data_IF_976960290883
#
_entry.id   IF_976960290883
#
_cell.length_a   1.000
_cell.length_b   1.000
_cell.length_c   1.000
_cell.angle_alpha   90.00
_cell.angle_beta   90.00
_cell.angle_gamma   90.00
#
_symmetry.space_group_name_H-M   'P 1'
#
loop_
_entity.id
_entity.type
_entity.pdbx_description
1 polymer ?
#
# COMPACT_ATOMS: atom_id res chain seq x y z
N UNK A 1 -53.98 18.91 -13.11
CA UNK A 1 -55.43 18.41 -13.01
C UNK A 1 -55.53 17.50 -12.45
N UNK A 2 -56.03 18.10 -11.46
CA UNK A 2 -57.03 16.69 -10.57
C UNK A 2 -56.27 15.71 -9.77
N UNK A 3 -56.04 16.04 -8.94
CA UNK A 3 -56.14 15.05 -7.75
C UNK A 3 -55.92 16.07 -6.16
N UNK A 4 -54.94 17.13 -6.53
CA UNK A 4 -54.62 17.89 -5.08
C UNK A 4 -55.65 18.73 -4.30
N UNK A 5 -56.60 18.79 -4.66
CA UNK A 5 -58.28 19.96 -4.38
C UNK A 5 -58.71 18.77 -3.31
N UNK A 6 -59.01 17.73 -3.17
CA UNK A 6 -60.12 16.87 -2.35
C UNK A 6 -59.44 16.43 -1.03
N UNK A 7 -58.53 16.68 -0.53
CA UNK A 7 -58.24 16.40 0.76
C UNK A 7 -57.97 17.42 1.90
N UNK A 8 -58.14 18.62 1.43
CA UNK A 8 -58.33 19.84 2.09
C UNK A 8 -59.57 20.21 2.75
N UNK A 9 -60.79 19.88 1.69
CA UNK A 9 -62.17 19.73 2.30
C UNK A 9 -63.01 19.38 3.06
N UNK A 10 -62.05 17.95 3.38
CA UNK A 10 -62.76 17.05 4.44
C UNK A 10 -62.10 17.34 5.71
N UNK A 11 -61.61 18.29 5.86
CA UNK A 11 -60.73 18.12 7.18
C UNK A 11 -61.14 19.66 8.08
N UNK A 12 -62.53 20.44 7.21
CA UNK A 12 -62.71 21.56 7.91
C UNK A 12 -64.39 21.47 8.02
N UNK A 13 -64.68 20.18 8.04
CA UNK A 13 -66.10 19.67 7.93
C UNK A 13 -66.66 19.24 9.30
N UNK A 14 -65.53 18.24 10.18
CA UNK A 14 -65.50 17.27 11.02
C UNK A 14 -65.03 17.96 12.37
N UNK A 15 -64.26 18.90 12.06
CA UNK A 15 -64.21 20.07 13.72
C UNK A 15 -65.21 20.80 14.10
N UNK A 16 -66.19 21.02 12.84
CA UNK A 16 -67.94 21.92 13.09
C UNK A 16 -68.89 21.34 13.71
N UNK A 17 -68.52 20.03 13.62
CA UNK A 17 -69.58 19.07 14.00
C UNK A 17 -69.95 18.21 15.20
N UNK A 18 -68.83 19.02 16.01
CA UNK A 18 -68.06 18.37 17.52
C UNK A 18 -68.53 18.94 18.51
N UNK A 19 -68.67 20.32 17.79
CA UNK A 19 -69.03 21.88 18.94
C UNK A 19 -70.02 22.64 19.29
N UNK A 20 -70.83 21.19 18.49
CA UNK A 20 -72.87 21.74 18.71
C UNK A 20 -73.51 20.62 19.57
N UNK A 21 -72.90 19.54 20.28
CA UNK A 21 -73.35 18.75 21.14
C UNK A 21 -72.85 18.54 22.19
N UNK A 22 -73.28 18.84 23.43
CA UNK A 22 -72.87 18.77 24.49
C UNK A 22 -72.53 20.20 24.94
N UNK A 23 -73.64 20.95 25.57
CA UNK A 23 -73.61 22.19 26.19
C UNK A 23 -74.52 21.16 27.41
N UNK A 24 -73.17 21.26 28.43
CA UNK A 24 -73.68 21.16 30.21
C UNK A 24 -73.11 19.86 30.36
N UNK A 25 -72.55 20.45 31.59
CA UNK A 25 -71.33 19.70 32.84
C UNK A 25 -69.94 19.80 32.50
N UNK A 26 -69.25 20.01 33.49
CA UNK A 26 -68.41 20.04 34.11
C UNK A 26 -66.55 20.63 33.43
N UNK A 27 -66.44 21.42 33.36
CA UNK A 27 -65.14 22.16 32.68
C UNK A 27 -64.00 22.25 33.69
N UNK A 28 -63.73 21.24 34.04
CA UNK A 28 -62.78 20.91 35.39
C UNK A 28 -61.66 20.12 35.04
N UNK A 29 -62.19 18.83 34.58
CA UNK A 29 -61.21 17.29 34.05
C UNK A 29 -61.00 17.17 32.78
N UNK A 30 -60.91 18.13 31.68
CA UNK A 30 -60.71 18.17 30.37
C UNK A 30 -58.94 18.38 29.98
N UNK A 31 -59.10 19.40 31.21
CA UNK A 31 -57.51 20.16 30.92
C UNK A 31 -56.28 19.35 31.61
N UNK A 32 -56.85 18.30 32.39
CA UNK A 32 -56.07 17.48 32.82
C UNK A 32 -55.08 16.10 31.91
N UNK A 33 -56.19 15.94 30.88
CA UNK A 33 -55.77 14.94 29.87
C UNK A 33 -55.85 15.20 28.63
N UNK A 34 -55.91 16.47 27.72
CA UNK A 34 -55.94 17.35 26.53
C UNK A 34 -54.48 18.37 26.41
N UNK A 35 -54.00 18.59 27.46
CA UNK A 35 -52.81 19.23 27.88
C UNK A 35 -51.45 18.88 27.80
N UNK A 36 -51.54 17.38 28.31
CA UNK A 36 -50.45 16.38 28.22
C UNK A 36 -50.33 15.88 27.14
N UNK A 37 -51.27 15.94 26.62
CA UNK A 37 -51.47 14.65 25.42
C UNK A 37 -50.89 15.87 24.02
N UNK A 38 -51.32 16.69 23.78
CA UNK A 38 -51.24 17.89 22.59
C UNK A 38 -49.48 18.50 23.22
N UNK A 39 -49.17 18.73 24.33
CA UNK A 39 -47.67 18.73 24.75
C UNK A 39 -46.45 17.75 23.92
N UNK A 40 -47.19 16.71 24.91
CA UNK A 40 -46.55 15.46 23.71
C UNK A 40 -46.46 14.88 22.36
N UNK A 41 -47.44 15.62 21.82
CA UNK A 41 -47.40 15.78 20.45
C UNK A 41 -46.53 16.72 20.09
N UNK A 42 -46.75 17.87 20.67
CA UNK A 42 -45.54 18.53 19.91
C UNK A 42 -44.05 18.51 20.10
N UNK A 43 -43.97 18.31 21.92
CA UNK A 43 -42.70 17.49 21.30
C UNK A 43 -42.03 16.49 20.90
N UNK A 44 -43.27 15.62 20.65
CA UNK A 44 -42.40 14.43 19.16
C UNK A 44 -42.34 15.15 17.94
N UNK A 45 -43.04 16.02 17.90
CA UNK A 45 -42.81 16.65 16.82
C UNK A 45 -41.63 18.04 16.75
N UNK A 46 -40.90 18.66 17.80
CA UNK A 46 -40.00 19.33 17.86
C UNK A 46 -38.82 18.28 17.66
N UNK A 47 -38.83 17.01 18.74
CA UNK A 47 -37.70 16.47 18.56
C UNK A 47 -37.59 15.47 16.89
N UNK A 48 -38.95 15.04 16.35
CA UNK A 48 -38.77 14.74 14.98
C UNK A 48 -38.14 16.21 13.92
N UNK A 49 -38.58 17.12 14.11
CA UNK A 49 -37.98 18.25 13.17
C UNK A 49 -36.40 18.69 14.06
N UNK A 50 -35.99 18.58 14.73
CA UNK A 50 -34.92 18.54 15.39
C UNK A 50 -33.94 17.66 14.91
N UNK A 51 -34.51 16.46 14.69
CA UNK A 51 -34.26 15.36 14.30
C UNK A 51 -33.81 15.33 12.80
N UNK A 52 -35.09 16.04 12.09
CA UNK A 52 -34.48 16.33 10.81
C UNK A 52 -33.93 17.49 10.51
N UNK A 53 -33.71 18.73 11.02
CA UNK A 53 -32.47 19.61 11.09
C UNK A 53 -31.55 19.07 11.66
N UNK A 54 -30.99 18.41 12.37
CA UNK A 54 -29.90 17.31 12.23
C UNK A 54 -29.50 16.76 10.83
N UNK A 55 -30.19 15.84 10.23
CA UNK A 55 -30.49 15.02 9.21
C UNK A 55 -29.93 16.33 7.65
N UNK A 56 -30.44 17.56 8.24
CA UNK A 56 -30.41 18.33 7.34
C UNK A 56 -29.21 19.31 6.90
N UNK A 57 -28.20 19.73 8.05
CA UNK A 57 -27.52 20.40 8.43
C UNK A 57 -25.67 19.23 8.56
N UNK A 58 -25.70 18.25 8.34
CA UNK A 58 -24.70 17.23 8.29
C UNK A 58 -24.86 17.29 6.21
N UNK A 59 -24.24 18.11 5.62
CA UNK A 59 -23.71 17.34 3.90
C UNK A 59 -22.81 15.67 4.75
N UNK A 60 -23.20 15.07 4.30
CA UNK A 60 -21.94 13.91 4.54
C UNK A 60 -20.71 14.56 4.28
N UNK A 61 -20.50 13.94 5.44
CA UNK A 61 -18.56 14.73 5.77
C UNK A 61 -18.52 13.20 5.07
N UNK A 62 -18.14 13.42 3.49
CA UNK A 62 -16.86 12.60 2.94
C UNK A 62 -16.38 11.78 3.95
N UNK A 63 -17.11 10.71 4.46
CA UNK A 63 -16.33 9.46 4.90
C UNK A 63 -15.12 9.56 4.82
N UNK A 64 -14.05 9.50 5.02
CA UNK A 64 -12.65 9.11 4.65
C UNK A 64 -12.61 7.57 3.98
N UNK A 65 -13.40 7.25 3.08
CA UNK A 65 -13.28 6.30 2.58
C UNK A 65 -11.98 6.52 2.06
N UNK A 66 -10.80 5.13 2.18
CA UNK A 66 -9.63 5.14 1.99
C UNK A 66 -9.53 5.43 0.85
N UNK A 67 -8.74 6.35 0.25
CA UNK A 67 -9.26 7.12 -1.44
C UNK A 67 -7.94 5.86 -1.55
N UNK A 68 -7.66 4.81 -1.99
CA UNK A 68 -7.03 3.68 -2.65
C UNK A 68 -6.89 4.41 -4.07
N UNK A 69 -5.66 4.62 -4.49
CA UNK A 69 -5.54 5.60 -6.21
C UNK A 69 -6.07 4.42 -7.06
N UNK A 70 -6.99 4.58 -7.77
CA UNK A 70 -7.22 3.77 -9.11
C UNK A 70 -6.68 4.47 -10.64
N UNK A 71 -6.34 5.92 -10.29
CA UNK A 71 -5.45 6.19 -11.78
C UNK A 71 -4.56 6.32 -11.45
N UNK A 72 -3.99 5.64 -12.74
CA UNK A 72 -1.89 6.08 -12.92
C UNK A 72 -2.00 7.38 -13.52
N UNK A 73 -0.81 7.67 -12.75
CA UNK A 73 0.18 8.96 -13.11
C UNK A 73 0.09 10.27 -12.75
N UNK A 74 -0.93 10.01 -11.21
CA UNK A 74 -1.67 11.18 -10.69
C UNK A 74 -1.00 11.47 -9.89
N UNK A 75 -1.22 12.70 -8.66
CA UNK A 75 0.31 12.83 -7.38
C UNK A 75 -0.88 12.68 -6.35
N UNK A 76 0.58 12.36 -5.43
CA UNK A 76 0.03 11.41 -4.13
C UNK A 76 0.89 12.82 -3.16
N UNK A 77 -0.06 13.86 -2.16
CA UNK A 77 1.03 14.87 -1.74
C UNK A 77 0.27 14.02 0.13
N UNK A 78 1.43 13.95 1.04
CA UNK A 78 1.00 13.20 1.94
C UNK A 78 2.16 13.99 2.90
N UNK A 79 1.50 14.29 4.81
CA UNK A 79 2.57 15.35 5.32
C UNK A 79 2.28 14.84 6.28
N UNK A 80 3.52 15.11 7.40
CA UNK A 80 3.54 14.86 9.00
C UNK A 80 3.85 16.26 9.22
N UNK A 81 3.24 16.94 10.59
CA UNK A 81 3.11 18.13 11.30
C UNK A 81 3.44 18.16 12.82
N UNK A 82 3.63 18.90 13.17
CA UNK A 82 4.01 19.36 14.57
C UNK A 82 2.80 20.13 14.68
N UNK A 83 3.25 21.75 14.39
CA UNK A 83 2.84 22.93 14.42
C UNK A 83 1.90 23.19 13.13
N UNK A 84 1.53 22.27 12.07
CA UNK A 84 0.96 22.85 10.56
C UNK A 84 1.55 23.55 9.98
N UNK A 85 2.85 23.98 10.33
CA UNK A 85 3.51 24.24 8.74
C UNK A 85 3.49 23.56 7.34
N UNK A 86 3.95 22.05 7.70
CA UNK A 86 4.08 21.16 6.31
C UNK A 86 2.66 20.41 6.55
N UNK A 87 1.87 20.59 6.90
CA UNK A 87 0.01 21.41 6.71
C UNK A 87 -0.33 22.29 5.55
N UNK A 88 -0.13 22.84 6.18
CA UNK A 88 -0.05 24.65 5.35
C UNK A 88 0.79 23.98 3.69
N UNK A 89 1.71 24.46 3.54
CA UNK A 89 2.83 24.12 2.68
C UNK A 89 1.95 22.74 2.02
N UNK A 90 1.65 21.54 2.13
CA UNK A 90 1.26 20.61 1.60
C UNK A 90 -0.08 21.06 1.09
N UNK A 91 -0.93 21.79 1.80
CA UNK A 91 -2.71 22.65 1.17
C UNK A 91 -2.27 23.06 0.32
N UNK A 92 -1.28 24.34 0.58
CA UNK A 92 -1.28 25.26 -0.83
C UNK A 92 -0.52 24.51 -2.11
N UNK A 93 0.24 23.16 -1.86
CA UNK A 93 0.59 22.27 -3.31
C UNK A 93 -0.56 21.72 -3.38
N UNK A 94 -1.27 21.12 -2.86
CA UNK A 94 -2.89 20.57 -3.22
C UNK A 94 -3.48 21.31 -4.39
N UNK A 95 -3.92 22.33 -3.87
CA UNK A 95 -4.68 23.89 -4.58
C UNK A 95 -3.99 24.20 -5.60
N UNK A 96 -2.57 24.39 -5.82
CA UNK A 96 -2.17 24.63 -7.02
C UNK A 96 -2.16 23.79 -7.96
N UNK A 97 -1.88 22.34 -8.02
CA UNK A 97 -1.44 21.29 -8.51
C UNK A 97 -3.14 20.82 -9.28
N UNK A 98 -3.82 20.98 -8.14
CA UNK A 98 -5.36 20.38 -8.39
C UNK A 98 -6.12 21.52 -9.25
N UNK A 99 -5.66 23.09 -9.38
CA UNK A 99 -5.86 23.64 -10.35
C UNK A 99 -5.56 23.74 -11.60
N UNK A 100 -4.13 23.43 -11.89
CA UNK A 100 -2.71 23.62 -12.90
C UNK A 100 -3.04 22.17 -13.66
N UNK A 101 -3.32 21.42 -13.17
CA UNK A 101 -2.66 20.01 -14.02
C UNK A 101 -3.88 19.21 -14.23
N UNK A 102 -4.33 18.52 -15.64
CA UNK A 102 -5.17 17.55 -15.50
C UNK A 102 -4.95 16.37 -15.53
N UNK A 103 -4.88 15.94 -13.48
CA UNK A 103 -4.59 14.62 -13.07
C UNK A 103 -4.52 15.12 -11.82
N UNK A 104 -5.06 13.56 -11.58
CA UNK A 104 -5.79 13.15 -10.21
C UNK A 104 -4.62 13.32 -9.15
N UNK A 105 -5.06 14.81 -7.85
CA UNK A 105 -4.27 14.94 -7.20
C UNK A 105 -4.41 14.28 -5.88
N UNK A 106 -3.84 13.39 -4.90
CA UNK A 106 -4.59 13.39 -3.49
C UNK A 106 -3.69 14.08 -2.23
N UNK A 107 -4.41 14.47 -1.37
CA UNK A 107 -4.01 14.85 -0.34
C UNK A 107 -4.00 14.17 1.09
N UNK A 108 -3.26 13.70 1.85
CA UNK A 108 -3.44 12.80 3.09
C UNK A 108 -2.49 12.80 4.28
N UNK A 109 -2.91 13.44 5.59
CA UNK A 109 -2.33 13.21 6.83
C UNK A 109 -1.54 11.65 6.71
N UNK A 110 -0.35 11.88 7.27
CA UNK A 110 0.60 10.30 7.33
C UNK A 110 0.04 9.53 8.27
N UNK A 111 -0.74 10.11 9.66
CA UNK A 111 -1.28 9.52 10.18
C UNK A 111 -2.82 8.55 9.79
N UNK A 112 -3.26 8.59 8.74
CA UNK A 112 -4.43 8.07 8.21
C UNK A 112 -3.74 7.06 7.35
N UNK A 113 -2.76 6.76 7.46
CA UNK A 113 -2.19 5.87 6.35
C UNK A 113 -1.53 4.44 7.63
N UNK A 114 -2.83 3.62 7.30
CA UNK A 114 -2.59 2.26 8.54
C UNK A 114 -1.47 1.16 7.95
N UNK A 115 -1.49 0.98 6.37
CA UNK A 115 -0.55 0.26 5.95
C UNK A 115 0.41 0.74 4.78
N UNK A 116 1.71 1.38 5.60
CA UNK A 116 2.67 2.39 4.67
C UNK A 116 3.22 1.29 3.36
N UNK A 117 3.04 -0.33 3.57
CA UNK A 117 3.57 -0.78 2.61
C UNK A 117 2.47 -1.24 1.58
N UNK A 118 1.60 -1.39 1.58
CA UNK A 118 0.48 -0.90 0.73
C UNK A 118 -0.01 0.11 0.36
N UNK A 119 0.28 1.59 0.89
CA UNK A 119 0.37 2.27 0.33
C UNK A 119 1.31 2.98 -0.54
N UNK A 120 2.33 2.66 -0.68
CA UNK A 120 4.07 2.60 -1.21
C UNK A 120 3.52 1.61 -2.83
N UNK A 121 2.97 0.41 -2.54
CA UNK A 121 2.88 -0.15 -3.58
C UNK A 121 1.77 -0.21 -4.55
N UNK A 122 1.07 1.03 -3.91
CA UNK A 122 0.19 1.25 -4.77
C UNK A 122 0.42 2.45 -5.94
N UNK A 123 1.33 3.38 -4.83
CA UNK A 123 2.00 4.89 -5.89
C UNK A 123 2.50 4.11 -6.68
N UNK A 124 3.51 3.27 -6.29
CA UNK A 124 4.53 2.80 -7.04
C UNK A 124 3.85 2.02 -8.41
N UNK A 125 2.94 1.12 -8.32
CA UNK A 125 2.52 0.30 -9.26
C UNK A 125 1.23 1.23 -10.34
N UNK A 126 0.42 2.21 -10.03
CA UNK A 126 0.65 3.12 -10.78
C UNK A 126 1.18 4.58 -11.29
N UNK A 127 2.66 4.54 -11.20
CA UNK A 127 2.97 5.17 -11.57
C UNK A 127 3.15 6.84 -11.11
N UNK A 128 2.50 6.61 -9.54
CA UNK A 128 2.39 7.86 -9.32
C UNK A 128 3.81 8.87 -8.59
N UNK A 129 3.70 10.37 -9.04
CA UNK A 129 4.21 11.04 -7.82
C UNK A 129 4.06 11.75 -6.47
N UNK A 130 4.78 11.01 -5.72
CA UNK A 130 4.58 10.98 -4.40
C UNK A 130 5.19 12.44 -3.61
N UNK A 131 4.42 13.23 -3.08
CA UNK A 131 5.14 14.70 -2.42
C UNK A 131 5.21 14.08 -1.24
N UNK A 132 6.56 14.65 -0.25
CA UNK A 132 6.39 14.12 1.24
C UNK A 132 6.57 15.45 1.82
N UNK A 133 5.39 16.25 2.72
CA UNK A 133 6.20 17.26 3.61
C UNK A 133 6.14 16.90 4.78
N UNK A 134 7.21 16.87 5.77
CA UNK A 134 7.46 15.92 7.03
C UNK A 134 8.17 17.13 8.01
N UNK A 135 7.93 17.57 8.82
CA UNK A 135 8.34 18.38 9.88
C UNK A 135 10.07 17.09 10.71
N UNK A 136 10.74 17.89 11.29
CA UNK A 136 11.58 17.18 12.34
C UNK A 136 10.74 17.93 13.66
N UNK A 137 10.82 16.20 14.69
CA UNK A 137 10.63 16.61 16.22
C UNK A 137 11.32 16.75 17.01
N UNK A 138 11.14 16.81 18.51
CA UNK A 138 12.41 16.26 19.05
C UNK A 138 13.17 15.61 19.50
N UNK A 139 14.37 15.88 19.90
CA UNK A 139 15.43 14.99 19.60
C UNK A 139 15.98 14.01 18.17
N UNK A 140 15.10 14.54 16.95
CA UNK A 140 15.70 14.59 15.45
C UNK A 140 14.12 13.43 15.47
N UNK A 141 13.67 12.81 16.01
CA UNK A 141 12.56 11.97 15.63
C UNK A 141 11.07 12.62 14.63
N UNK A 142 10.75 11.73 13.92
CA UNK A 142 9.22 12.36 13.85
C UNK A 142 8.24 12.76 14.10
N UNK A 143 7.44 13.40 13.19
CA UNK A 143 5.95 14.15 14.41
C UNK A 143 5.38 13.19 14.98
N UNK A 144 4.71 12.95 15.41
CA UNK A 144 3.74 11.74 16.27
C UNK A 144 2.85 11.18 14.86
N UNK A 145 2.63 12.09 13.96
CA UNK A 145 1.36 11.93 12.85
C UNK A 145 2.17 10.98 12.03
N UNK A 146 3.53 10.96 12.04
CA UNK A 146 4.06 10.14 10.72
C UNK A 146 4.94 9.02 11.86
N UNK A 147 5.01 9.03 12.62
CA UNK A 147 5.81 7.84 13.51
C UNK A 147 5.93 6.55 13.03
N UNK A 148 5.00 6.26 12.93
CA UNK A 148 4.41 5.02 11.97
C UNK A 148 5.04 4.74 10.65
N UNK A 149 4.64 5.91 9.66
CA UNK A 149 5.02 5.57 8.14
C UNK A 149 6.82 5.60 8.66
N UNK A 150 7.49 6.95 9.18
CA UNK A 150 8.59 6.78 8.78
C UNK A 150 9.86 5.40 9.31
N UNK A 151 9.07 4.93 10.40
CA UNK A 151 9.34 3.84 11.33
C UNK A 151 9.35 2.32 10.60
N UNK A 152 7.93 2.27 9.49
CA UNK A 152 7.98 1.05 8.96
C UNK A 152 8.84 1.28 7.83
N UNK A 153 9.23 2.36 7.18
CA UNK A 153 10.45 2.69 6.15
C UNK A 153 11.45 2.29 6.10
N UNK A 154 11.74 2.50 7.18
CA UNK A 154 13.44 2.38 8.02
C UNK A 154 13.56 0.67 8.13
N UNK A 155 12.41 0.05 8.67
CA UNK A 155 12.70 -1.29 8.84
C UNK A 155 12.32 -2.08 7.31
N UNK A 156 11.87 -1.34 6.83
CA UNK A 156 11.39 -2.25 5.22
C UNK A 156 13.13 -1.73 4.43
N UNK A 157 13.45 -0.64 4.94
CA UNK A 157 14.91 -0.31 4.10
C UNK A 157 16.11 -1.55 4.55
N UNK A 158 15.98 -1.61 5.67
CA UNK A 158 17.18 -2.66 6.56
C UNK A 158 16.70 -4.08 6.21
N UNK A 159 15.44 -4.45 6.49
CA UNK A 159 15.05 -6.13 6.11
C UNK A 159 15.30 -6.51 4.81
N UNK A 160 16.48 -7.52 5.18
CA UNK A 160 17.32 -8.57 3.60
C UNK A 160 16.02 -8.83 3.26
N UNK A 161 14.54 -9.14 3.55
CA UNK A 161 13.84 -9.86 2.92
C UNK A 161 12.79 -8.80 2.00
N UNK A 162 13.11 -7.78 2.33
CA UNK A 162 12.18 -6.33 1.18
C UNK A 162 13.49 -6.63 0.30
N UNK A 163 13.02 -6.48 -0.76
CA UNK A 163 13.24 -6.11 -2.49
C UNK A 163 14.37 -4.65 -2.17
N UNK A 164 15.30 -4.31 -2.42
CA UNK A 164 16.03 -3.15 -2.54
C UNK A 164 15.58 -2.36 -4.00
N UNK A 165 14.75 -3.29 -4.64
CA UNK A 165 13.73 -2.41 -6.26
C UNK A 165 12.77 -2.58 -5.66
N UNK A 166 11.32 -2.63 -4.78
CA UNK A 166 10.52 -3.14 -4.04
C UNK A 166 9.87 -1.18 -5.05
N UNK A 167 10.30 -0.20 -4.87
CA UNK A 167 10.28 0.96 -4.99
C UNK A 167 10.29 1.76 -6.65
N UNK A 168 10.74 0.80 -7.46
CA UNK A 168 11.65 1.64 -8.45
C UNK A 168 10.56 1.98 -9.02
N UNK A 169 9.60 1.98 -9.50
CA UNK A 169 8.57 2.55 -10.40
C UNK A 169 7.92 3.85 -9.57
N UNK A 170 8.53 4.17 -8.15
CA UNK A 170 7.87 5.22 -7.12
C UNK A 170 8.93 6.39 -7.80
N UNK A 171 8.23 7.21 -7.86
CA UNK A 171 8.83 8.78 -8.15
C UNK A 171 8.97 9.63 -7.06
N UNK A 172 9.45 10.59 -6.44
CA UNK A 172 8.96 10.98 -4.67
C UNK A 172 9.77 12.81 -5.06
N UNK A 173 9.27 13.47 -4.04
CA UNK A 173 10.18 14.39 -3.70
C UNK A 173 10.02 14.77 -2.29
N UNK A 174 10.79 15.42 -1.42
CA UNK A 174 10.41 15.58 0.08
C UNK A 174 10.55 17.11 0.40
N UNK A 175 9.47 17.87 0.91
CA UNK A 175 10.07 18.64 1.84
C UNK A 175 10.20 19.09 2.93
N UNK A 176 11.57 18.87 3.49
CA UNK A 176 11.57 18.60 5.27
C UNK A 176 11.72 20.30 6.03
N UNK A 177 10.90 20.05 6.68
CA UNK A 177 10.80 21.37 7.81
C UNK A 177 11.47 21.32 9.10
N UNK A 178 12.85 21.61 9.07
CA UNK A 178 13.75 21.56 10.22
C UNK A 178 14.17 23.04 10.60
N UNK A 179 14.78 23.03 11.76
CA UNK A 179 15.29 24.47 12.15
C UNK A 179 16.72 23.80 12.11
N UNK A 180 17.62 24.66 11.87
CA UNK A 180 19.28 24.68 12.24
C UNK A 180 19.93 24.95 13.43
N UNK A 181 19.25 25.59 14.56
CA UNK A 181 19.31 25.61 15.63
C UNK A 181 19.71 24.04 16.68
N UNK A 182 19.05 23.41 15.69
CA UNK A 182 19.62 21.47 17.02
C UNK A 182 20.38 21.20 15.75
N UNK A 183 21.20 21.40 15.14
CA UNK A 183 22.42 21.09 15.07
C UNK A 183 22.68 19.65 14.29
N UNK A 184 23.04 18.81 14.90
CA UNK A 184 22.46 16.73 14.52
C UNK A 184 21.44 16.55 14.45
N UNK A 185 20.18 17.44 14.57
CA UNK A 185 19.04 16.66 14.87
C UNK A 185 18.29 17.92 13.04
N UNK A 186 18.77 18.60 12.72
CA UNK A 186 18.05 19.63 11.11
C UNK A 186 17.99 18.51 10.30
N UNK A 187 16.99 18.63 10.32
CA UNK A 187 16.08 17.93 9.10
C UNK A 187 16.62 16.84 8.92
N UNK A 188 16.62 15.55 10.46
CA UNK A 188 17.05 14.52 10.18
C UNK A 188 15.95 13.55 9.77
N UNK A 189 14.72 13.40 10.09
CA UNK A 189 13.82 12.96 9.77
C UNK A 189 13.30 13.12 7.89
N UNK A 190 13.30 13.61 7.52
CA UNK A 190 13.75 14.37 6.05
C UNK A 190 15.05 13.38 5.18
N UNK A 191 16.01 13.81 5.96
CA UNK A 191 17.02 13.00 5.05
C UNK A 191 17.47 11.39 5.34
N UNK A 192 16.62 11.09 6.45
CA UNK A 192 16.72 9.70 6.75
C UNK A 192 15.68 8.79 5.71
N UNK A 193 14.10 9.69 5.19
CA UNK A 193 13.05 9.03 4.65
C UNK A 193 13.96 9.26 3.35
N UNK A 194 14.40 10.10 2.84
CA UNK A 194 15.68 10.07 1.60
C UNK A 194 16.17 9.17 1.51
N UNK A 195 16.82 8.90 2.29
CA UNK A 195 17.57 7.73 2.40
C UNK A 195 17.02 6.25 2.06
N UNK A 196 16.25 5.59 3.14
CA UNK A 196 15.25 4.92 2.84
C UNK A 196 14.33 4.57 1.48
N UNK A 197 13.71 5.79 1.18
CA UNK A 197 13.02 6.05 -0.19
C UNK A 197 13.99 5.02 -1.48
N UNK A 198 15.44 6.03 -1.37
CA UNK A 198 16.39 5.85 -2.59
C UNK A 198 17.06 4.17 -2.10
N UNK A 199 17.28 3.22 -0.77
CA UNK A 199 17.13 2.60 -0.68
C UNK A 199 16.30 1.32 -1.10
N UNK A 200 15.18 1.53 -1.32
CA UNK A 200 14.21 0.87 -2.04
C UNK A 200 14.13 0.73 -3.46
N UNK A 201 14.56 1.46 -4.08
CA UNK A 201 14.51 2.22 -5.36
C UNK A 201 13.82 2.52 -5.93
N UNK A 202 13.14 3.90 -5.21
CA UNK A 202 12.28 4.86 -5.49
C UNK A 202 13.30 5.90 -5.94
N UNK A 203 12.67 7.14 -6.96
CA UNK A 203 13.83 7.85 -7.76
C UNK A 203 13.09 9.53 -7.47
N UNK A 204 13.92 10.48 -6.91
CA UNK A 204 13.69 11.71 -6.82
C UNK A 204 13.47 12.15 -8.07
N UNK A 205 12.49 13.33 -8.46
CA UNK A 205 12.15 13.83 -9.66
C UNK A 205 12.43 15.52 -9.51
N UNK A 206 12.48 15.82 -8.30
CA UNK A 206 13.48 16.96 -7.62
C UNK A 206 14.01 16.96 -6.45
N UNK A 207 14.70 17.10 -6.06
CA UNK A 207 15.97 17.31 -4.92
C UNK A 207 15.06 17.58 -3.36
N UNK A 208 15.26 16.64 -2.77
CA UNK A 208 14.90 17.35 -1.20
C UNK A 208 15.18 18.41 -1.00
N UNK A 209 14.49 19.03 -0.14
CA UNK A 209 14.51 20.67 0.04
C UNK A 209 14.41 20.20 1.59
N UNK A 210 15.73 20.50 2.53
CA UNK A 210 15.39 20.83 3.96
C UNK A 210 15.81 22.40 4.28
N UNK A 211 14.02 22.63 4.51
CA UNK A 211 13.86 23.95 4.77
C UNK A 211 14.66 24.24 6.53
N UNK A 212 14.92 25.33 6.28
CA UNK A 212 15.54 25.96 7.95
C UNK A 212 14.10 27.12 8.43
N UNK A 213 14.01 26.79 9.24
CA UNK A 213 12.79 28.00 10.12
C UNK A 213 14.16 28.46 10.82
N UNK A 214 15.08 28.59 11.24
CA UNK A 214 15.61 29.47 11.61
C UNK A 214 15.93 30.76 10.61
N UNK A 215 15.02 32.22 10.52
CA UNK A 215 15.75 32.92 9.72
C UNK A 215 16.71 33.73 9.80
N UNK A 216 17.87 33.36 10.73
CA UNK A 216 18.48 34.08 11.38
C UNK A 216 19.79 33.76 10.66
N UNK A 217 20.06 32.07 9.88
CA UNK A 217 20.98 31.35 9.10
C UNK A 217 20.23 30.94 7.89
N UNK A 218 18.87 30.85 8.04
CA UNK A 218 18.26 30.25 6.51
C UNK A 218 18.59 31.36 6.00
N UNK A 219 19.31 30.51 4.05
CA UNK A 219 19.30 30.92 3.29
C UNK A 219 18.31 31.70 2.09
N UNK A 220 17.13 31.26 2.51
CA UNK A 220 15.55 32.02 1.94
C UNK A 220 15.20 32.94 2.91
N UNK A 221 15.31 33.19 4.19
CA UNK A 221 14.88 33.74 5.19
C UNK A 221 13.49 33.40 5.40
N UNK A 222 13.79 31.60 5.77
CA UNK A 222 12.74 30.73 6.55
C UNK A 222 11.93 30.17 5.90
N UNK A 223 11.36 29.07 6.47
CA UNK A 223 10.54 28.35 5.76
C UNK A 223 9.71 28.18 4.35
N UNK A 224 8.89 29.74 4.45
CA UNK A 224 8.50 30.02 3.36
C UNK A 224 9.06 30.79 2.24
N UNK A 225 10.62 31.08 2.63
CA UNK A 225 11.51 31.42 1.22
C UNK A 225 11.94 29.96 0.63
N UNK A 226 12.09 28.80 1.58
CA UNK A 226 12.45 27.58 1.23
C UNK A 226 11.04 26.99 0.27
N UNK A 227 10.08 27.43 0.90
CA UNK A 227 8.98 26.98 -0.16
C UNK A 227 8.55 27.41 -1.21
N UNK A 228 8.98 28.77 -1.41
CA UNK A 228 8.90 28.90 -2.31
C UNK A 228 9.78 29.02 -3.51
N UNK A 229 10.64 28.86 -3.24
CA UNK A 229 11.95 28.45 -4.08
C UNK A 229 11.11 26.86 -4.71
N UNK A 230 11.11 26.04 -3.80
CA UNK A 230 10.99 24.53 -4.01
C UNK A 230 9.66 24.46 -4.94
N UNK A 231 8.83 25.26 -4.86
CA UNK A 231 7.50 24.88 -5.15
C UNK A 231 7.19 25.65 -6.53
N UNK A 232 8.69 26.64 -7.04
CA UNK A 232 9.00 27.12 -8.48
C UNK A 232 9.52 25.74 -9.03
N UNK A 233 10.47 24.82 -8.64
CA UNK A 233 10.88 24.12 -9.17
C UNK A 233 9.82 22.61 -9.17
N UNK A 234 9.12 22.49 -8.36
CA UNK A 234 7.72 21.57 -8.81
C UNK A 234 7.15 21.76 -9.89
N UNK A 235 6.78 23.36 -10.39
CA UNK A 235 6.37 23.86 -11.30
C UNK A 235 6.68 23.57 -12.35
N UNK A 236 8.14 23.61 -12.25
CA UNK A 236 8.75 23.55 -13.81
C UNK A 236 9.05 22.21 -14.03
N UNK A 237 9.22 21.19 -13.47
CA UNK A 237 9.31 19.66 -13.14
C UNK A 237 7.83 18.98 -13.43
N UNK A 238 7.20 19.76 -13.61
CA UNK A 238 5.57 19.49 -13.88
C UNK A 238 4.90 19.84 -15.68
N UNK A 239 5.82 21.21 -15.97
CA UNK A 239 5.68 22.06 -16.97
C UNK A 239 6.81 21.32 -17.83
N UNK A 240 7.62 20.53 -17.69
CA UNK A 240 8.75 20.33 -18.64
C UNK A 240 8.28 19.28 -19.79
N UNK A 241 7.87 19.36 -21.08
CA UNK A 241 7.55 18.31 -21.80
C UNK A 241 8.76 17.04 -21.45
N UNK A 242 8.06 15.59 -21.65
CA UNK A 242 9.77 14.99 -22.25
C UNK A 242 9.51 15.36 -23.37
N UNK A 243 10.74 15.81 -23.53
CA UNK A 243 12.40 15.46 -24.67
C UNK A 243 13.50 15.04 -23.95
N UNK A 244 13.79 13.95 -24.28
CA UNK A 244 14.91 13.33 -24.37
C UNK A 244 14.88 13.28 -25.93
N UNK A 245 15.68 14.14 -26.46
CA UNK A 245 16.58 13.83 -27.74
C UNK A 245 17.21 14.57 -28.55
N UNK A 246 18.60 14.54 -28.12
CA UNK A 246 19.55 15.26 -28.93
C UNK A 246 19.66 15.04 -29.99
N UNK A 247 18.84 15.72 -31.14
CA UNK A 247 19.27 15.64 -32.34
C UNK A 247 20.65 16.55 -32.68
N UNK A 248 21.76 15.70 -33.20
CA UNK A 248 22.63 16.00 -33.69
C UNK A 248 22.93 16.02 -35.27
N UNK A 249 22.37 16.80 -36.07
CA UNK A 249 22.44 16.84 -37.26
C UNK A 249 22.99 18.51 -37.74
N UNK A 250 23.58 18.94 -37.30
CA UNK A 250 24.45 19.66 -38.05
C UNK A 250 25.59 19.85 -38.15
N UNK A 251 26.87 19.74 -39.25
CA UNK A 251 28.14 18.87 -39.61
C UNK A 251 28.54 20.78 -39.22
N UNK A 252 29.15 21.08 -38.77
CA UNK A 252 30.53 22.08 -38.35
C UNK A 252 30.70 22.77 -37.05
N UNK A 253 31.24 22.02 -36.13
CA UNK A 253 32.78 22.70 -35.42
C UNK A 253 33.13 21.53 -34.50
N UNK A 254 34.36 20.76 -35.37
CA UNK A 254 34.81 19.60 -34.34
C UNK A 254 35.53 20.65 -33.45
N UNK A 255 35.77 19.74 -32.10
CA UNK A 255 36.90 19.68 -31.18
C UNK A 255 36.04 20.23 -29.61
N UNK A 256 36.46 18.95 -28.68
CA UNK A 256 37.27 18.01 -28.53
C UNK A 256 36.74 17.04 -27.44
N UNK A 257 37.20 15.40 -28.06
CA UNK A 257 36.91 14.44 -26.77
C UNK A 257 38.00 13.82 -27.55
N UNK A 258 39.14 13.89 -27.09
CA UNK A 258 40.12 12.65 -27.19
C UNK A 258 40.98 12.79 -26.03
N UNK A 259 41.22 11.97 -25.60
CA UNK A 259 42.15 11.01 -24.36
C UNK A 259 43.81 11.48 -25.15
N UNK A 260 44.43 11.89 -24.48
CA UNK A 260 46.16 11.28 -24.34
C UNK A 260 46.74 11.50 -23.02
N UNK A 261 47.60 10.00 -23.23
CA UNK A 261 48.36 10.01 -21.71
C UNK A 261 49.69 10.70 -21.56
N UNK A 262 50.13 10.74 -20.01
CA UNK A 262 51.19 11.08 -19.69
C UNK A 262 52.35 11.72 -19.61
N UNK A 263 52.55 12.63 -18.54
CA UNK A 263 53.89 12.08 -17.23
C UNK A 263 54.22 12.76 -16.16
N UNK A 264 54.29 12.16 -14.89
CA UNK A 264 55.37 12.63 -13.94
C UNK A 264 55.52 13.97 -12.71
N UNK A 265 55.76 13.50 -11.61
CA UNK A 265 56.12 13.79 -10.69
C UNK A 265 55.17 15.14 -9.31
N UNK A 266 55.09 14.76 -8.06
CA UNK A 266 55.79 13.70 -7.11
C UNK A 266 54.99 13.89 -5.80
N UNK A 267 54.91 13.04 -4.97
CA UNK A 267 55.24 12.73 -3.67
C UNK A 267 55.08 13.79 -2.73
N UNK A 268 53.93 13.04 -1.52
CA UNK A 268 53.70 12.40 -0.30
C UNK A 268 52.32 11.77 0.49
N UNK A 269 52.98 10.32 0.45
CA UNK A 269 51.69 9.43 1.17
C UNK A 269 51.88 9.95 2.96
N UNK A 270 51.13 9.61 3.63
CA UNK A 270 51.29 9.13 5.31
C UNK A 270 50.26 8.01 5.05
N UNK A 271 50.46 6.95 5.53
CA UNK A 271 49.67 5.98 5.91
C UNK A 271 49.44 5.60 7.13
N UNK A 272 48.34 5.18 7.34
CA UNK A 272 47.81 4.31 8.73
C UNK A 272 46.66 3.82 8.58
N UNK A 273 45.90 2.83 8.43
CA UNK A 273 46.15 1.65 8.52
C UNK A 273 45.83 0.91 9.57
N UNK A 274 44.40 0.51 9.35
CA UNK A 274 43.46 -0.56 9.88
C UNK A 274 42.36 -1.39 9.15
N UNK A 275 42.77 -2.36 9.22
CA UNK A 275 42.09 -3.79 8.36
C UNK A 275 41.58 -4.38 8.93
N UNK A 276 39.72 -3.96 8.62
CA UNK A 276 39.13 -5.24 8.44
C UNK A 276 38.02 -5.89 7.45
N UNK A 277 38.99 -6.46 7.38
CA UNK A 277 38.65 -7.87 5.72
C UNK A 277 36.67 -8.48 6.24
N UNK A 278 36.16 -7.69 5.19
CA UNK A 278 35.18 -8.57 4.88
C UNK A 278 35.11 -9.09 3.51
N UNK A 279 34.73 -10.61 4.42
CA UNK A 279 34.96 -11.74 2.92
C UNK A 279 33.66 -11.37 2.57
N UNK A 280 33.56 -10.46 1.08
CA UNK A 280 31.70 -10.68 0.64
C UNK A 280 32.16 -12.10 -0.51
N UNK A 281 31.27 -12.68 0.16
CA UNK A 281 31.32 -14.12 -0.37
C UNK A 281 29.54 -14.08 -1.78
N UNK A 282 30.06 -13.02 -2.60
CA UNK A 282 29.32 -13.30 -3.94
C UNK A 282 29.69 -14.90 -4.53
N UNK A 283 28.82 -16.20 -4.03
CA UNK A 283 28.87 -17.10 -5.41
C UNK A 283 27.77 -17.13 -5.73
N UNK A 284 27.37 -17.01 -6.87
CA UNK A 284 25.88 -17.16 -8.06
C UNK A 284 25.94 -18.58 -8.22
N UNK A 285 24.99 -19.48 -8.18
CA UNK A 285 24.33 -20.19 -9.56
C UNK A 285 24.09 -20.11 -10.58
N UNK A 286 23.38 -19.17 -10.98
CA UNK A 286 23.36 -19.35 -12.43
C UNK A 286 24.19 -20.15 -13.34
N UNK A 287 23.26 -21.11 -14.26
CA UNK A 287 23.95 -22.24 -15.06
C UNK A 287 23.56 -21.26 -16.22
N UNK A 288 24.33 -21.24 -17.02
CA UNK A 288 24.32 -20.73 -18.49
C UNK A 288 24.02 -21.97 -19.31
N UNK A 289 23.03 -20.98 -20.80
CA UNK A 289 22.34 -21.63 -21.88
C UNK A 289 23.61 -22.61 -22.04
N UNK A 290 23.42 -23.41 -23.11
CA UNK A 290 23.52 -24.61 -24.11
C UNK A 290 22.16 -24.61 -24.86
N UNK A 291 22.30 -24.64 -26.08
CA UNK A 291 21.54 -24.51 -26.79
C UNK A 291 21.17 -25.93 -27.18
N UNK A 292 19.62 -26.27 -26.99
CA UNK A 292 19.08 -27.66 -27.59
C UNK A 292 17.50 -27.10 -27.48
N UNK A 293 17.30 -26.95 -28.75
CA UNK A 293 15.49 -27.12 -28.87
C UNK A 293 14.55 -27.48 -27.54
N UNK A 294 13.92 -27.02 -26.92
CA UNK A 294 12.69 -27.21 -26.47
C UNK A 294 11.70 -26.14 -26.52
N UNK A 295 10.43 -26.44 -27.55
CA UNK A 295 9.63 -25.33 -27.63
C UNK A 295 9.50 -24.79 -26.54
N UNK A 296 9.06 -23.69 -26.16
CA UNK A 296 8.63 -22.88 -24.95
C UNK A 296 7.12 -22.55 -25.83
N UNK A 297 6.46 -23.18 -25.52
CA UNK A 297 4.50 -22.80 -25.50
C UNK A 297 4.33 -21.74 -25.24
N UNK A 298 3.41 -20.55 -26.05
CA UNK A 298 3.04 -19.53 -25.36
C UNK A 298 1.88 -19.43 -25.07
N UNK A 299 1.26 -18.73 -23.65
CA UNK A 299 0.47 -18.57 -22.81
C UNK A 299 -0.76 -18.83 -23.25
N UNK A 300 -1.19 -18.71 -24.43
CA UNK A 300 -2.67 -18.60 -25.29
C UNK A 300 -3.20 -19.83 -25.83
N UNK A 301 -2.36 -20.94 -25.63
CA UNK A 301 -2.93 -22.19 -26.07
C UNK A 301 -3.52 -23.23 -25.03
N UNK A 302 -3.79 -22.64 -24.34
CA UNK A 302 -4.50 -23.62 -22.89
C UNK A 302 -5.84 -22.97 -23.46
N UNK A 303 -6.32 -22.16 -23.61
CA UNK A 303 -7.79 -21.67 -23.70
C UNK A 303 -8.38 -22.35 -24.67
N UNK A 304 -7.70 -22.72 -25.81
CA UNK A 304 -8.71 -23.45 -26.62
C UNK A 304 -8.79 -25.20 -26.48
N UNK A 305 -8.42 -26.03 -25.54
CA UNK A 305 -8.79 -26.75 -24.99
C UNK A 305 -9.94 -27.44 -23.74
N UNK A 306 -9.94 -26.33 -23.58
CA UNK A 306 -11.68 -25.87 -23.08
C UNK A 306 -12.71 -26.01 -23.31
N UNK A 307 -12.74 -25.68 -24.89
CA UNK A 307 -14.25 -24.94 -25.10
C UNK A 307 -14.65 -26.15 -26.39
N UNK A 308 -13.69 -27.40 -26.18
CA UNK A 308 -14.75 -28.21 -27.09
C UNK A 308 -15.05 -29.64 -26.66
N UNK A 309 -14.71 -29.87 -24.74
CA UNK A 309 -15.69 -30.84 -24.03
C UNK A 309 -16.98 -30.05 -23.45
N UNK A 310 -18.35 -29.93 -23.47
CA UNK A 310 -19.60 -29.30 -22.94
C UNK A 310 -19.72 -31.46 -22.16
N UNK A 311 -19.69 -31.16 -21.13
CA UNK A 311 -20.13 -32.35 -19.99
C UNK A 311 -20.97 -33.16 -20.56
N UNK A 312 -20.69 -33.91 -21.25
CA UNK A 312 -21.87 -35.34 -21.42
C UNK A 312 -21.64 -36.29 -20.69
N UNK A 313 -22.14 -37.03 -20.03
CA UNK A 313 -22.33 -38.47 -18.95
C UNK A 313 -21.06 -38.88 -19.42
N UNK A 314 -20.53 -39.61 -18.35
CA UNK A 314 -20.16 -41.23 -18.03
C UNK A 314 -19.07 -41.43 -19.39
N UNK A 315 -18.03 -41.81 -18.01
CA UNK A 315 -16.64 -42.32 -18.65
C UNK A 315 -15.72 -42.83 -17.07
N UNK A 316 -15.88 -44.12 -17.06
CA UNK A 316 -15.88 -44.66 -15.86
C UNK A 316 -14.17 -45.23 -16.22
N UNK A 317 -13.39 -44.16 -15.62
CA UNK A 317 -11.89 -44.38 -15.44
C UNK A 317 -11.40 -44.42 -14.23
N UNK A 318 -10.63 -44.47 -13.57
CA UNK A 318 -9.59 -44.41 -12.14
C UNK A 318 -9.80 -42.71 -12.08
N UNK A 319 -9.84 -42.71 -10.83
CA UNK A 319 -9.54 -40.85 -11.34
C UNK A 319 -8.15 -40.56 -11.09
N UNK A 320 -8.08 -39.56 -11.74
CA UNK A 320 -6.79 -38.94 -12.37
C UNK A 320 -5.78 -37.99 -11.10
N UNK A 321 -5.06 -38.35 -11.44
CA UNK A 321 -3.98 -38.10 -10.13
C UNK A 321 -3.85 -36.16 -10.40
N UNK A 322 -4.32 -35.34 -9.21
CA UNK A 322 -4.26 -33.98 -8.87
C UNK A 322 -2.60 -33.45 -9.94
N UNK A 323 -1.53 -34.06 -9.42
CA UNK A 323 -0.35 -33.53 -9.95
C UNK A 323 0.04 -33.89 -10.85
N UNK A 324 0.23 -33.25 -11.99
CA UNK A 324 0.45 -34.22 -13.08
C UNK A 324 2.22 -34.15 -13.22
N UNK A 325 2.85 -34.80 -13.92
CA UNK A 325 4.72 -34.55 -13.97
C UNK A 325 5.17 -33.42 -14.67
N UNK A 326 4.09 -32.51 -14.78
CA UNK A 326 4.94 -31.42 -15.21
C UNK A 326 4.66 -30.16 -14.10
N UNK A 327 3.10 -30.33 -13.59
CA UNK A 327 2.81 -29.51 -12.08
C UNK A 327 3.96 -30.09 -11.13
N UNK A 328 4.26 -30.96 -10.67
CA UNK A 328 5.61 -31.95 -10.19
C UNK A 328 7.03 -31.34 -10.20
N UNK A 329 7.13 -31.38 -11.30
CA UNK A 329 8.82 -30.13 -11.54
C UNK A 329 8.31 -28.91 -11.17
N UNK A 330 7.25 -28.38 -11.66
CA UNK A 330 7.04 -26.81 -10.94
C UNK A 330 7.08 -26.58 -9.93
N UNK A 331 6.37 -27.29 -9.36
CA UNK A 331 6.31 -27.18 -7.86
C UNK A 331 7.59 -27.56 -7.26
N UNK A 332 8.07 -28.89 -7.32
CA UNK A 332 9.62 -29.28 -6.76
C UNK A 332 10.46 -27.84 -6.55
N UNK A 333 10.14 -27.12 -7.94
CA UNK A 333 11.13 -26.33 -7.95
C UNK A 333 11.07 -24.77 -7.09
N UNK A 334 9.52 -24.76 -6.97
CA UNK A 334 9.08 -23.78 -5.59
C UNK A 334 9.34 -24.28 -4.13
N UNK A 335 10.08 -25.44 -4.23
CA UNK A 335 10.21 -25.98 -2.71
C UNK A 335 9.25 -27.13 -2.11
N UNK A 336 8.27 -26.94 -3.11
CA UNK A 336 7.37 -28.20 -2.26
C UNK A 336 7.88 -29.61 -2.31
N UNK A 337 7.67 -30.27 -1.31
CA UNK A 337 7.68 -32.08 -0.93
C UNK A 337 6.38 -32.48 -1.31
N UNK A 338 6.30 -32.92 -2.45
CA UNK A 338 4.84 -33.77 -3.20
C UNK A 338 5.02 -35.00 -2.13
N UNK A 339 3.48 -35.32 -1.74
CA UNK A 339 2.86 -36.41 -0.81
C UNK A 339 2.11 -37.17 -1.65
N UNK A 340 2.17 -38.18 -2.26
CA UNK A 340 0.86 -39.07 -3.26
C UNK A 340 0.65 -37.84 -4.36
N UNK A 341 -0.49 -38.18 -4.77
CA UNK A 341 -1.48 -37.23 -5.95
C UNK A 341 -1.57 -35.97 -5.62
N UNK A 342 -1.74 -35.49 -4.69
CA UNK A 342 -2.42 -34.25 -4.56
C UNK A 342 -1.93 -33.62 -3.41
N UNK A 343 -0.89 -33.95 -2.34
CA UNK A 343 -0.89 -33.17 -1.10
C UNK A 343 0.49 -32.88 -0.88
N UNK A 344 1.18 -31.63 -0.47
CA UNK A 344 2.35 -31.45 -0.26
C UNK A 344 2.50 -30.30 1.03
N UNK A 345 4.13 -30.52 1.47
CA UNK A 345 4.59 -29.26 2.67
C UNK A 345 5.83 -28.77 1.88
N UNK A 346 5.43 -27.63 2.54
CA UNK A 346 6.76 -26.36 2.22
C UNK A 346 7.13 -25.97 3.61
N UNK A 347 8.82 -25.47 3.75
CA UNK A 347 9.21 -25.61 4.50
C UNK A 347 9.14 -23.83 4.55
N UNK A 348 8.27 -23.17 6.01
CA UNK A 348 8.12 -22.38 5.97
C UNK A 348 9.44 -20.32 6.12
N UNK A 349 8.84 -20.14 5.51
CA UNK A 349 9.61 -18.63 5.22
C UNK A 349 10.66 -18.50 6.84
N UNK A 350 9.89 -18.63 7.68
CA UNK A 350 10.06 -17.62 8.78
C UNK A 350 10.90 -18.65 9.84
N UNK A 351 10.78 -20.39 9.54
CA UNK A 351 11.55 -21.40 9.80
C UNK A 351 13.01 -21.37 9.12
N UNK A 352 12.75 -21.07 7.91
CA UNK A 352 14.23 -20.77 7.21
C UNK A 352 14.84 -19.80 7.52
N UNK A 353 14.14 -18.78 8.11
CA UNK A 353 14.92 -17.02 8.21
C UNK A 353 15.59 -17.51 9.81
N UNK A 354 14.90 -18.43 10.58
CA UNK A 354 15.20 -18.76 11.64
C UNK A 354 16.69 -19.71 11.92
N UNK A 355 16.62 -20.82 11.29
CA UNK A 355 17.19 -21.68 10.92
C UNK A 355 19.34 -21.19 10.33
N UNK A 356 18.99 -20.20 10.23
CA UNK A 356 20.01 -19.25 9.53
C UNK A 356 20.55 -17.96 9.69
N UNK A 357 20.07 -18.28 11.82
CA UNK A 357 19.85 -17.02 12.63
C UNK A 357 19.42 -15.57 12.72
N UNK A 358 18.57 -15.62 11.40
CA UNK A 358 17.92 -14.52 11.16
C UNK A 358 16.63 -13.88 11.47
N UNK A 359 15.87 -14.68 12.81
CA UNK A 359 15.26 -14.57 13.71
C UNK A 359 14.04 -15.25 13.33
N UNK A 360 13.00 -15.46 14.27
CA UNK A 360 11.66 -16.06 13.98
C UNK A 360 10.60 -15.18 13.71
N UNK A 361 8.95 -16.02 13.28
CA UNK A 361 8.12 -14.88 13.18
C UNK A 361 7.54 -14.74 14.36
N UNK A 362 6.25 -13.78 14.28
CA UNK A 362 5.65 -13.41 15.63
C UNK A 362 5.32 -13.84 16.42
N UNK A 363 4.49 -16.13 15.50
CA UNK A 363 4.28 -16.84 16.96
C UNK A 363 5.53 -17.41 17.70
N UNK A 364 6.75 -17.38 17.44
CA UNK A 364 8.03 -17.29 18.19
C UNK A 364 8.28 -16.14 19.34
N UNK A 365 8.33 -15.03 18.72
CA UNK A 365 7.95 -14.35 19.90
C UNK A 365 7.12 -14.02 21.04
N UNK A 366 5.87 -14.11 20.39
CA UNK A 366 4.83 -13.96 20.95
C UNK A 366 4.09 -14.72 22.07
N UNK A 367 4.61 -16.36 21.56
CA UNK A 367 3.90 -17.37 21.54
C UNK A 367 5.23 -18.82 22.13
N UNK A 368 5.96 -18.75 22.15
CA UNK A 368 7.33 -19.44 22.35
C UNK A 368 7.38 -20.22 21.17
N UNK A 369 6.52 -20.37 20.50
CA UNK A 369 6.30 -21.35 19.66
C UNK A 369 7.87 -22.11 18.46
N UNK A 370 8.82 -22.52 18.95
CA UNK A 370 9.96 -22.86 18.31
C UNK A 370 9.76 -22.84 16.51
N UNK A 371 10.49 -22.16 15.59
CA UNK A 371 9.91 -22.08 14.22
C UNK A 371 10.12 -23.21 13.54
N UNK A 372 10.89 -23.91 13.94
CA UNK A 372 11.55 -25.37 13.51
C UNK A 372 9.98 -26.82 13.72
N UNK A 373 9.57 -26.31 14.54
CA UNK A 373 8.37 -27.38 14.63
C UNK A 373 6.85 -26.67 13.77
N UNK A 374 6.92 -25.30 13.41
CA UNK A 374 6.00 -24.92 12.50
C UNK A 374 5.77 -25.40 10.54
N UNK A 375 4.84 -25.73 10.11
CA UNK A 375 5.05 -26.89 9.41
C UNK A 375 4.07 -26.04 8.32
N UNK A 376 4.14 -25.77 6.79
CA UNK A 376 3.18 -25.07 5.93
C UNK A 376 2.89 -26.40 5.11
N UNK A 377 1.84 -27.35 5.69
CA UNK A 377 1.33 -28.43 4.93
C UNK A 377 -0.09 -27.97 4.17
N UNK A 378 -0.43 -28.59 3.16
CA UNK A 378 -1.71 -28.37 2.87
C UNK A 378 -2.15 -30.14 2.25
N UNK A 379 -3.19 -30.73 2.15
CA UNK A 379 -4.20 -32.20 1.79
C UNK A 379 -4.28 -31.98 0.63
N UNK A 380 -4.45 -30.64 -0.36
CA UNK A 380 -4.80 -30.02 -1.49
C UNK A 380 -4.34 -29.03 -1.94
N UNK A 381 -3.23 -29.62 -2.59
CA UNK A 381 -2.21 -28.40 -3.72
C UNK A 381 -3.52 -27.41 -4.47
N UNK A 382 -4.71 -28.34 -5.10
CA UNK A 382 -5.94 -27.62 -5.70
C UNK A 382 -6.66 -26.16 -4.34
N UNK A 383 -7.11 -25.24 -4.74
CA UNK A 383 -7.64 -24.45 -3.59
C UNK A 383 -8.45 -23.51 -4.84
N UNK A 384 -9.64 -23.68 -3.94
CA UNK A 384 -10.70 -23.18 -5.08
C UNK A 384 -10.80 -21.23 -5.02
N UNK A 385 -9.99 -20.29 -3.88
CA UNK A 385 -9.87 -19.47 -4.02
C UNK A 385 -8.18 -19.27 -3.73
N UNK A 386 -8.18 -18.02 -4.89
CA UNK A 386 -6.62 -18.00 -5.06
C UNK A 386 -6.39 -16.62 -4.19
N UNK A 387 -6.65 -16.87 -2.85
CA UNK A 387 -5.94 -15.63 -1.75
C UNK A 387 -4.99 -14.75 -1.82
N UNK A 388 -4.81 -13.47 -2.05
CA UNK A 388 -3.90 -12.54 -2.34
C UNK A 388 -2.79 -13.02 -1.27
N UNK A 389 -3.21 -13.64 0.03
CA UNK A 389 -2.17 -13.86 1.03
C UNK A 389 -1.76 -15.46 1.64
N UNK A 390 -1.79 -15.94 0.37
CA UNK A 390 -1.88 -17.44 0.46
C UNK A 390 -0.28 -17.72 0.48
N UNK A 391 0.54 -18.17 1.40
CA UNK A 391 1.62 -19.02 1.19
C UNK A 391 2.08 -20.34 0.04
N UNK A 392 0.38 -20.50 -0.25
CA UNK A 392 0.23 -21.25 -1.95
C UNK A 392 0.57 -20.76 -3.15
N UNK A 393 1.31 -20.87 -4.03
CA UNK A 393 1.16 -20.04 -5.16
C UNK A 393 -0.33 -19.74 -6.02
N UNK A 394 -0.09 -19.07 -6.75
CA UNK A 394 -1.46 -18.38 -7.80
C UNK A 394 -1.85 -19.35 -9.20
N UNK A 395 -0.69 -19.74 -8.99
CA UNK A 395 -0.06 -21.16 -10.17
C UNK A 395 -0.71 -22.76 -9.71
N UNK A 396 -0.99 -22.60 -8.48
CA UNK A 396 -1.56 -24.06 -8.45
C UNK A 396 -3.09 -24.31 -8.80
N UNK A 397 -3.26 -25.67 -8.95
CA UNK A 397 -4.64 -26.04 -9.61
C UNK A 397 -5.92 -25.61 -8.49
N UNK A 398 -6.71 -25.02 -9.52
CA UNK A 398 -8.17 -24.67 -8.99
C UNK A 398 -8.99 -25.69 -9.25
N UNK A 399 -9.99 -26.15 -8.40
CA UNK A 399 -11.28 -26.77 -8.20
C UNK A 399 -12.69 -26.67 -7.12
N UNK A 400 -13.35 -26.37 -7.68
CA UNK A 400 -14.78 -26.20 -6.74
C UNK A 400 -15.33 -27.43 -6.25
N UNK A 401 -15.07 -28.89 -6.96
CA UNK A 401 -15.22 -30.23 -6.75
C UNK A 401 -14.15 -30.96 -6.37
N UNK A 402 -14.32 -31.71 -5.48
CA UNK A 402 -13.13 -32.94 -5.72
C UNK A 402 -13.47 -34.28 -6.67
N UNK A 403 -12.28 -34.13 -7.67
CA UNK A 403 -12.35 -35.25 -8.77
C UNK A 403 -11.30 -36.07 -9.17
N UNK A 404 -10.28 -36.03 -7.94
CA UNK A 404 -9.37 -36.49 -8.02
C UNK A 404 -8.86 -37.83 -7.43
N UNK A 405 -8.15 -38.50 -7.20
CA UNK A 405 -7.61 -39.87 -6.56
C UNK A 405 -7.43 -39.51 -5.23
N UNK A 406 -8.12 -39.67 -4.11
CA UNK A 406 -7.90 -39.87 -2.59
C UNK A 406 -6.79 -40.61 -2.38
N UNK A 407 -5.39 -40.28 -1.80
CA UNK A 407 -4.64 -40.62 -1.03
C UNK A 407 -4.92 -40.56 0.60
N UNK A 408 -4.64 -41.93 1.68
CA UNK A 408 -4.64 -42.10 1.82
C UNK A 408 -3.91 -41.48 3.51
N UNK A 409 -5.26 -41.08 4.14
CA UNK A 409 -4.90 -39.61 5.31
C UNK A 409 -3.74 -39.60 6.29
N UNK A 410 -3.27 -41.30 6.50
CA UNK A 410 -2.41 -41.48 7.46
C UNK A 410 -0.69 -41.46 7.00
N UNK A 411 -0.50 -42.05 5.27
CA UNK A 411 0.05 -41.95 4.28
C UNK A 411 0.24 -40.17 3.95
N UNK A 412 -0.11 -39.50 4.04
CA UNK A 412 -0.04 -38.06 3.86
C UNK A 412 0.32 -37.44 4.88
N UNK A 413 -0.44 -38.19 6.48
CA UNK A 413 0.36 -37.64 7.47
C UNK A 413 1.81 -37.24 7.96
N UNK A 414 2.26 -38.94 7.64
CA UNK A 414 3.38 -39.27 7.96
C UNK A 414 4.27 -38.74 6.62
N UNK A 415 4.11 -39.04 5.82
CA UNK A 415 4.71 -38.17 4.28
C UNK A 415 4.93 -36.54 4.79
N UNK A 416 3.95 -35.93 5.20
CA UNK A 416 3.96 -34.53 5.86
C UNK A 416 5.45 -34.29 6.89
N UNK A 417 5.13 -34.99 7.71
CA UNK A 417 6.27 -34.92 8.91
C UNK A 417 7.33 -35.56 8.37
N UNK A 418 7.78 -36.40 7.58
CA UNK A 418 9.08 -37.35 7.59
C UNK A 418 9.73 -36.19 6.49
N UNK A 419 8.95 -35.26 5.24
CA UNK A 419 9.53 -34.51 4.45
C UNK A 419 9.83 -33.11 5.21
N UNK A 420 9.18 -32.96 5.88
CA UNK A 420 9.25 -31.66 7.36
C UNK A 420 10.82 -31.60 7.97
N UNK A 421 10.70 -32.83 8.59
CA UNK A 421 11.73 -33.05 8.97
C UNK A 421 13.32 -33.35 8.23
N UNK A 422 12.84 -33.96 7.08
CA UNK A 422 14.37 -33.82 6.03
C UNK A 422 14.89 -32.69 5.97
N UNK A 423 13.64 -31.71 5.59
CA UNK A 423 14.05 -29.97 5.32
C UNK A 423 14.72 -29.52 6.33
N UNK A 424 15.16 -30.05 7.45
CA UNK A 424 15.26 -28.96 9.08
C UNK A 424 16.43 -29.60 9.06
N UNK A 425 16.85 -31.16 9.29
CA UNK A 425 17.84 -31.94 8.87
C UNK A 425 19.03 -32.02 8.31
N UNK A 426 19.04 -30.95 7.68
CA UNK A 426 20.20 -30.78 6.62
C UNK A 426 21.40 -29.96 7.38
#
# INVERSE_FOLDING_TARGET
>A
MTVDLYILAAGSALTGLVFYFFAGAEWSLWHLFTIPLYTFVFIVFLSLSIIKRFKSSSKPSESLTKIIPQEKNGITIVFGSVKGNCRTFAQSTYDKLSNELNCQVILQDLNDITDPEEFLQIQAKNQRKLLIFISTYEDGTPPPSATWFVRHLQEAATDFRVSKNELEKLTYAIFGCGNSFYDDNFNKVATELDRCLSELGAKQFIPTELADENSGKSIYGGLEGHYSKWSSQLKSAFQSPKTEKCDCSNENSISCCQSSTNNDHSIEKKQNGEQSRIESDDDDEGGGCKDGDDDIMDLEDMGDYMETHSPNKTAKGPPKEMITPIIRKSLEKQGYKLIGSHSGVKLCRWTKSMLRGRGGCYKHTFYGIESHRCMETTPSLACANKCVFCWRHHTNPVGTSWQWKTDDAQTVCQGAIENHYKMINT
#
